data_IF_605982051533
#
_entry.id   IF_605982051533
#
_cell.length_a   1.000
_cell.length_b   1.000
_cell.length_c   1.000
_cell.angle_alpha   90.00
_cell.angle_beta   90.00
_cell.angle_gamma   90.00
#
_symmetry.space_group_name_H-M   'P 1'
#
loop_
_entity.id
_entity.type
_entity.pdbx_description
1 polymer ?
#
# COMPACT_ATOMS: atom_id res chain seq x y z
N UNK A 1 63.17 2.91 18.82
CA UNK A 1 63.36 3.79 18.43
C UNK A 1 62.25 4.49 17.63
N UNK A 2 61.04 4.58 17.75
CA UNK A 2 60.17 6.10 18.43
C UNK A 2 60.27 7.11 17.61
N UNK A 3 58.79 7.05 17.98
CA UNK A 3 58.24 8.78 17.45
C UNK A 3 57.01 8.51 15.83
N UNK A 4 55.85 8.45 15.93
CA UNK A 4 54.95 8.86 17.03
C UNK A 4 54.84 10.43 16.42
N UNK A 5 53.61 11.10 15.92
CA UNK A 5 53.36 11.87 16.00
C UNK A 5 51.85 11.50 14.61
N UNK A 6 50.26 11.64 14.96
CA UNK A 6 49.25 12.33 15.69
C UNK A 6 48.77 13.83 14.75
N UNK A 7 47.62 14.20 14.72
CA UNK A 7 46.71 15.23 14.29
C UNK A 7 46.44 14.81 12.97
N UNK A 8 45.46 14.89 12.78
CA UNK A 8 44.45 15.58 13.00
C UNK A 8 43.84 16.70 11.75
N UNK A 9 42.98 16.57 10.72
CA UNK A 9 42.72 17.67 10.00
C UNK A 9 41.32 17.16 9.07
N UNK A 10 40.36 16.68 9.13
CA UNK A 10 39.21 16.70 8.78
C UNK A 10 38.22 17.67 8.26
N UNK A 11 37.88 18.54 7.31
CA UNK A 11 36.91 19.68 7.34
C UNK A 11 35.65 18.69 7.44
N UNK A 12 34.83 19.55 8.95
CA UNK A 12 33.41 19.54 9.13
C UNK A 12 32.45 20.22 7.41
N UNK A 13 31.50 19.45 8.23
CA UNK A 13 30.03 19.90 6.66
C UNK A 13 29.69 21.35 7.37
N UNK A 14 29.40 22.15 6.10
CA UNK A 14 29.35 22.96 5.80
C UNK A 14 27.52 22.95 6.08
N UNK A 15 26.98 23.68 7.34
CA UNK A 15 25.58 23.88 7.79
C UNK A 15 25.15 24.50 6.28
N UNK A 16 23.81 23.89 6.10
CA UNK A 16 22.52 24.95 5.54
C UNK A 16 21.73 25.36 6.34
N UNK A 17 21.29 26.53 6.30
CA UNK A 17 20.29 27.37 7.36
C UNK A 17 19.18 26.53 6.62
N UNK A 18 18.14 27.01 7.54
CA UNK A 18 16.61 26.27 7.35
C UNK A 18 15.83 27.36 6.32
N UNK A 19 15.03 26.85 5.12
CA UNK A 19 14.23 27.49 4.55
C UNK A 19 12.98 27.89 5.57
N UNK A 20 12.51 28.97 5.28
CA UNK A 20 11.50 29.78 6.32
C UNK A 20 10.29 29.19 5.29
N UNK A 21 8.84 29.34 6.30
CA UNK A 21 7.48 29.49 5.49
C UNK A 21 7.27 30.51 5.31
N UNK A 22 6.09 30.92 4.35
CA UNK A 22 5.75 31.83 4.56
C UNK A 22 4.19 32.03 4.71
N UNK A 23 3.88 32.54 5.98
CA UNK A 23 2.98 33.24 6.77
C UNK A 23 1.78 34.08 6.22
N UNK A 24 0.67 33.54 5.61
CA UNK A 24 0.04 34.27 5.28
C UNK A 24 -0.99 34.99 6.18
N UNK A 25 -1.02 35.99 6.66
CA UNK A 25 -1.63 36.57 7.60
C UNK A 25 -2.53 38.22 7.35
N UNK A 26 -4.13 37.59 7.72
CA UNK A 26 -4.64 38.64 8.25
C UNK A 26 -5.68 39.59 6.90
N UNK A 27 -6.49 39.52 6.79
CA UNK A 27 -8.16 40.50 7.13
C UNK A 27 -9.45 39.95 6.67
N UNK A 28 -9.84 39.78 7.89
CA UNK A 28 -10.36 40.60 9.06
C UNK A 28 -12.35 41.77 8.34
N UNK A 29 -12.99 41.40 8.79
CA UNK A 29 -14.29 42.26 8.80
C UNK A 29 -15.39 42.09 7.81
N UNK A 30 -16.61 41.55 8.24
CA UNK A 30 -17.58 41.69 9.49
C UNK A 30 -18.91 41.92 8.74
N UNK A 31 -19.37 42.11 10.34
CA UNK A 31 -21.34 42.19 10.17
C UNK A 31 -21.89 40.74 9.92
N UNK A 32 -22.56 40.44 11.26
CA UNK A 32 -23.96 41.18 11.82
C UNK A 32 -24.87 41.57 11.28
N UNK A 33 -26.06 40.65 11.17
CA UNK A 33 -27.37 40.56 11.11
C UNK A 33 -28.52 40.02 11.67
N UNK A 34 -29.01 40.52 12.98
CA UNK A 34 -29.93 40.16 14.02
C UNK A 34 -31.23 40.29 12.72
N UNK A 35 -32.40 39.25 13.06
CA UNK A 35 -33.88 38.99 12.12
C UNK A 35 -34.43 37.87 12.83
N UNK A 36 -35.19 37.94 14.18
CA UNK A 36 -36.34 39.53 14.83
C UNK A 36 -37.72 38.35 14.12
N UNK A 37 -38.22 37.44 15.10
CA UNK A 37 -39.61 37.61 15.57
C UNK A 37 -40.13 37.16 14.14
N UNK A 38 -41.02 36.07 14.47
CA UNK A 38 -42.24 35.82 13.77
C UNK A 38 -43.24 34.50 14.55
N UNK A 39 -43.70 35.47 15.95
CA UNK A 39 -44.75 34.34 16.66
C UNK A 39 -46.15 33.91 15.64
N UNK A 40 -45.96 32.73 15.91
CA UNK A 40 -47.84 32.77 15.03
C UNK A 40 -48.13 31.37 16.06
N UNK A 41 -48.69 31.41 16.84
CA UNK A 41 -50.11 30.94 17.73
C UNK A 41 -51.09 30.60 16.72
N UNK A 42 -51.46 29.01 16.27
CA UNK A 42 -52.50 28.45 16.21
C UNK A 42 -52.68 27.27 17.46
N UNK A 43 -53.22 27.34 18.03
CA UNK A 43 -53.63 26.54 19.42
C UNK A 43 -54.93 25.63 18.52
N UNK A 44 -55.35 24.65 17.97
CA UNK A 44 -56.55 23.92 18.24
C UNK A 44 -56.29 21.95 18.80
N UNK A 45 -57.15 21.82 19.31
CA UNK A 45 -57.34 21.39 20.58
C UNK A 45 -56.95 19.20 20.51
N UNK A 46 -56.41 18.66 20.97
CA UNK A 46 -56.19 17.24 21.73
C UNK A 46 -57.21 16.82 20.97
N UNK A 47 -56.71 15.15 20.70
CA UNK A 47 -57.40 14.57 20.40
C UNK A 47 -56.69 13.20 21.41
N UNK A 48 -57.16 12.54 22.30
CA UNK A 48 -56.91 11.95 23.32
C UNK A 48 -56.59 10.20 22.52
N UNK A 49 -55.86 9.97 22.74
CA UNK A 49 -55.66 8.17 22.31
C UNK A 49 -54.20 7.67 23.25
N UNK A 50 -54.65 7.06 24.50
CA UNK A 50 -53.99 6.94 25.15
C UNK A 50 -53.11 5.29 24.73
N UNK A 51 -51.84 5.48 24.52
CA UNK A 51 -50.47 4.23 24.17
C UNK A 51 -50.21 4.73 25.58
N UNK A 52 -49.91 2.88 26.08
CA UNK A 52 -49.45 2.91 27.55
C UNK A 52 -47.57 3.58 27.09
N UNK A 53 -47.39 4.30 27.89
CA UNK A 53 -45.89 4.92 28.09
C UNK A 53 -45.18 3.72 28.66
N UNK A 54 -44.63 2.87 27.91
CA UNK A 54 -43.43 2.03 28.66
C UNK A 54 -42.48 3.48 28.56
N UNK A 55 -41.71 3.03 29.84
CA UNK A 55 -40.79 4.03 30.54
C UNK A 55 -39.99 4.18 29.51
N UNK A 56 -39.27 5.73 29.70
CA UNK A 56 -38.03 5.64 28.69
C UNK A 56 -36.91 4.80 28.65
N UNK A 57 -36.40 3.69 27.89
CA UNK A 57 -35.36 3.18 27.76
C UNK A 57 -34.50 4.22 27.82
N UNK A 58 -32.97 3.25 29.07
CA UNK A 58 -32.16 4.30 29.11
C UNK A 58 -31.37 4.56 27.99
N UNK A 59 -30.99 5.67 27.54
CA UNK A 59 -29.69 6.39 26.65
C UNK A 59 -28.36 5.35 26.64
N UNK A 60 -28.32 4.36 26.02
CA UNK A 60 -26.86 3.83 25.81
C UNK A 60 -25.84 4.72 25.72
N UNK A 61 -26.11 5.38 24.74
CA UNK A 61 -25.06 6.67 24.83
C UNK A 61 -24.62 7.36 26.00
N UNK A 62 -25.54 7.87 26.64
CA UNK A 62 -25.38 9.02 27.56
C UNK A 62 -24.44 7.64 28.95
N UNK A 63 -24.75 6.80 28.63
CA UNK A 63 -24.40 5.56 29.54
C UNK A 63 -23.04 5.47 29.56
N UNK A 64 -22.39 5.13 28.04
CA UNK A 64 -21.23 5.56 27.58
C UNK A 64 -20.50 6.93 27.82
N UNK A 65 -21.24 8.00 27.61
CA UNK A 65 -20.39 8.89 27.95
C UNK A 65 -19.89 9.38 29.43
N UNK A 66 -21.15 9.03 30.05
CA UNK A 66 -20.80 8.96 31.70
C UNK A 66 -19.72 8.36 32.09
N UNK A 67 -19.59 6.58 31.94
CA UNK A 67 -18.77 6.41 31.72
C UNK A 67 -17.20 6.60 31.55
N UNK A 68 -17.21 7.09 30.74
CA UNK A 68 -15.78 7.84 30.11
C UNK A 68 -15.82 8.85 30.72
N UNK A 69 -16.02 10.04 31.71
CA UNK A 69 -15.94 10.96 32.06
C UNK A 69 -15.95 10.60 33.49
N UNK A 70 -16.65 10.01 34.18
CA UNK A 70 -16.19 8.99 35.34
C UNK A 70 -14.99 7.97 35.36
N UNK A 71 -14.20 8.18 34.17
CA UNK A 71 -12.91 7.14 34.57
C UNK A 71 -11.76 8.20 34.20
N UNK A 72 -12.49 9.21 33.61
CA UNK A 72 -11.01 10.52 33.53
C UNK A 72 -10.10 11.03 34.81
N UNK A 73 -9.05 10.14 35.00
CA UNK A 73 -8.10 10.63 36.26
C UNK A 73 -7.90 12.18 36.27
N UNK A 74 -7.06 12.52 35.00
CA UNK A 74 -6.42 13.66 34.67
C UNK A 74 -6.75 14.00 33.29
N UNK A 75 -6.87 15.72 32.83
CA UNK A 75 -7.09 15.87 31.63
C UNK A 75 -6.23 15.46 30.92
N UNK A 76 -4.79 15.90 31.09
CA UNK A 76 -3.37 15.12 30.36
C UNK A 76 -3.16 13.83 30.45
N UNK A 77 -3.34 12.51 31.36
CA UNK A 77 -3.43 11.21 31.25
C UNK A 77 -4.75 10.70 30.60
N UNK A 78 -5.26 11.65 30.52
CA UNK A 78 -7.01 10.65 29.28
C UNK A 78 -7.40 9.74 30.28
N UNK A 79 -8.29 8.70 29.84
CA UNK A 79 -9.57 7.65 30.53
C UNK A 79 -8.52 6.11 30.86
N UNK A 80 -8.24 6.25 32.35
CA UNK A 80 -8.07 4.93 32.68
C UNK A 80 -8.76 3.87 32.01
N UNK A 81 -7.99 2.90 31.55
CA UNK A 81 -9.14 1.25 30.45
C UNK A 81 -9.60 0.67 31.86
N UNK A 82 -9.17 0.29 33.18
CA UNK A 82 -9.40 -0.54 33.50
C UNK A 82 -10.56 0.14 34.64
N UNK A 83 -10.35 1.64 35.23
CA UNK A 83 -11.63 2.00 35.78
C UNK A 83 -12.66 2.24 34.81
N UNK A 84 -12.64 2.18 33.60
CA UNK A 84 -14.07 2.43 32.68
C UNK A 84 -14.64 1.04 32.43
N UNK A 85 -13.48 -0.10 32.51
CA UNK A 85 -14.24 -1.71 32.16
C UNK A 85 -14.69 -1.71 33.54
N UNK A 86 -14.38 -1.15 34.53
CA UNK A 86 -15.15 -1.56 36.16
C UNK A 86 -16.82 -0.54 36.05
N UNK A 87 -16.56 0.72 35.84
CA UNK A 87 -18.01 1.41 35.14
C UNK A 87 -18.74 1.03 34.27
N UNK A 88 -18.42 0.75 33.28
CA UNK A 88 -18.97 -0.26 32.28
C UNK A 88 -19.92 -1.28 32.89
N UNK A 89 -18.60 -2.58 33.75
CA UNK A 89 -19.53 -3.71 34.29
C UNK A 89 -20.69 -3.48 34.98
N UNK A 90 -20.75 -1.85 35.18
CA UNK A 90 -21.88 -1.68 36.85
C UNK A 90 -23.28 -1.37 35.95
N UNK A 91 -22.83 -1.00 34.75
CA UNK A 91 -23.64 -0.41 34.03
C UNK A 91 -25.33 -1.62 33.27
N UNK A 92 -24.48 -2.68 33.54
CA UNK A 92 -25.28 -3.91 32.62
C UNK A 92 -25.73 -3.97 31.26
N UNK A 93 -24.61 -3.34 30.40
CA UNK A 93 -24.67 -3.00 29.08
C UNK A 93 -24.88 -4.69 28.31
N UNK A 94 -24.16 -5.65 28.81
CA UNK A 94 -23.60 -6.59 28.12
C UNK A 94 -24.91 -7.59 27.09
N UNK A 95 -25.88 -6.71 27.15
CA UNK A 95 -26.89 -7.51 25.97
C UNK A 95 -27.00 -6.29 25.06
N UNK A 96 -26.34 -5.07 24.92
CA UNK A 96 -26.46 -4.19 24.08
C UNK A 96 -24.65 -4.48 23.23
N UNK A 97 -25.24 -4.82 21.57
CA UNK A 97 -24.03 -5.48 20.64
C UNK A 97 -23.10 -3.83 20.69
N UNK A 98 -23.35 -2.90 20.52
CA UNK A 98 -22.41 -1.87 20.52
C UNK A 98 -21.29 -1.53 21.53
N UNK A 99 -22.23 -1.86 22.93
CA UNK A 99 -21.04 -1.57 24.67
C UNK A 99 -20.26 -2.72 24.07
N UNK A 100 -20.42 -3.98 23.53
CA UNK A 100 -19.57 -5.20 23.60
C UNK A 100 -18.52 -5.38 22.14
N UNK A 101 -19.15 -4.67 21.18
CA UNK A 101 -18.20 -4.19 20.46
C UNK A 101 -16.67 -3.31 20.74
N UNK A 102 -17.24 -2.16 21.18
CA UNK A 102 -16.75 -1.41 21.86
C UNK A 102 -15.57 -1.88 23.01
N UNK A 103 -16.09 -2.60 24.03
CA UNK A 103 -15.17 -3.87 24.96
C UNK A 103 -14.45 -4.53 24.05
N UNK A 104 -14.52 -5.22 23.02
CA UNK A 104 -13.68 -5.82 22.45
C UNK A 104 -12.96 -4.95 22.16
N UNK A 105 -13.03 -3.80 20.94
CA UNK A 105 -11.82 -3.52 20.49
C UNK A 105 -10.96 -2.83 21.56
N UNK A 106 -11.40 -2.36 22.78
CA UNK A 106 -10.57 -1.99 23.82
C UNK A 106 -10.02 -3.35 24.48
N UNK A 107 -10.06 -4.36 24.35
CA UNK A 107 -9.51 -5.65 24.75
C UNK A 107 -8.34 -6.22 23.91
N UNK A 108 -8.24 -5.50 22.88
CA UNK A 108 -7.08 -5.54 22.30
C UNK A 108 -5.99 -4.15 22.01
N UNK A 109 -6.22 -3.60 22.73
CA UNK A 109 -5.38 -2.19 23.04
C UNK A 109 -4.82 -2.34 24.27
N UNK A 110 -3.12 -2.79 24.36
CA UNK A 110 -2.34 -2.89 25.31
C UNK A 110 -2.20 -1.91 26.13
N UNK A 111 -2.42 -0.02 25.90
CA UNK A 111 -2.27 1.06 26.37
C UNK A 111 -3.20 0.65 27.57
N UNK A 112 -2.68 1.45 29.08
CA UNK A 112 -3.41 1.27 29.79
C UNK A 112 -4.12 2.34 30.04
N UNK A 113 -4.07 3.94 29.22
CA UNK A 113 -5.10 4.96 29.34
C UNK A 113 -5.30 5.82 27.57
N UNK A 114 -6.06 5.79 27.38
CA UNK A 114 -6.70 6.50 25.95
C UNK A 114 -7.28 7.64 25.99
N UNK A 115 -6.88 8.83 25.48
CA UNK A 115 -7.46 10.46 25.13
C UNK A 115 -8.76 9.93 25.09
N UNK A 116 -9.56 10.85 25.92
CA UNK A 116 -11.45 10.94 25.66
C UNK A 116 -11.66 10.83 24.26
N UNK A 117 -11.11 12.02 23.52
CA UNK A 117 -11.49 11.82 22.26
C UNK A 117 -10.88 10.62 21.47
N UNK A 118 -10.30 9.53 21.97
CA UNK A 118 -10.11 8.50 20.74
C UNK A 118 -11.13 7.63 21.20
N UNK A 119 -11.71 7.62 22.47
CA UNK A 119 -12.64 6.70 23.29
C UNK A 119 -13.64 7.31 22.56
N UNK A 120 -14.43 8.70 22.45
CA UNK A 120 -15.57 9.15 21.99
C UNK A 120 -15.92 8.56 20.37
N UNK A 121 -14.52 9.22 19.57
CA UNK A 121 -14.76 8.44 18.26
C UNK A 121 -14.61 7.19 17.87
N UNK A 122 -14.25 6.35 18.71
CA UNK A 122 -14.39 5.11 18.46
C UNK A 122 -16.04 4.64 18.35
N UNK A 123 -17.01 4.88 19.92
CA UNK A 123 -18.42 4.30 20.11
C UNK A 123 -18.98 5.68 18.62
N UNK A 124 -18.63 6.80 18.58
CA UNK A 124 -19.56 7.50 17.45
C UNK A 124 -18.91 6.66 16.18
N UNK A 125 -17.52 5.82 15.73
CA UNK A 125 -17.98 4.76 14.90
C UNK A 125 -18.79 3.99 14.75
N UNK A 126 -18.53 3.33 15.81
CA UNK A 126 -19.68 1.90 15.93
C UNK A 126 -21.07 1.98 15.77
N UNK A 127 -21.73 3.09 16.23
CA UNK A 127 -22.92 3.72 16.31
C UNK A 127 -23.00 4.15 14.47
N UNK A 128 -22.12 4.80 13.94
CA UNK A 128 -22.28 5.31 12.95
C UNK A 128 -22.08 4.22 11.46
N UNK A 129 -21.41 3.09 12.06
CA UNK A 129 -21.16 1.61 11.25
C UNK A 129 -22.66 0.42 11.26
N UNK A 130 -23.17 1.09 12.62
CA UNK A 130 -24.10 -0.07 12.41
C UNK A 130 -25.76 1.01 11.67
N UNK A 131 -25.54 1.75 11.66
CA UNK A 131 -26.31 2.95 10.94
C UNK A 131 -26.38 2.70 9.48
N UNK A 132 -24.77 2.16 8.70
CA UNK A 132 -24.43 2.14 8.03
C UNK A 132 -25.06 0.92 7.57
N UNK A 133 -24.41 -0.05 8.16
CA UNK A 133 -25.51 -1.40 7.82
C UNK A 133 -26.93 -1.57 8.10
N UNK A 134 -27.66 -0.75 9.17
CA UNK A 134 -29.14 -0.60 8.68
C UNK A 134 -30.02 -0.07 7.27
N UNK A 135 -28.38 0.97 7.24
CA UNK A 135 -29.32 1.44 6.00
C UNK A 135 -29.10 0.44 4.96
N UNK A 136 -28.05 -0.21 4.95
CA UNK A 136 -27.67 -1.21 3.76
C UNK A 136 -28.38 -2.41 3.88
N UNK A 137 -29.33 -3.34 4.89
CA UNK A 137 -30.18 -3.78 4.95
C UNK A 137 -31.18 -3.21 5.19
N UNK A 138 -31.81 -2.08 4.85
CA UNK A 138 -33.34 -1.30 4.77
C UNK A 138 -32.92 -1.46 3.12
N UNK A 139 -31.91 -1.04 2.30
CA UNK A 139 -32.05 -1.09 0.89
C UNK A 139 -31.79 -2.58 0.59
N UNK A 140 -31.20 -3.85 1.33
CA UNK A 140 -31.46 -5.35 0.46
C UNK A 140 -32.19 -5.75 0.53
N UNK A 141 -33.28 -4.89 1.26
CA UNK A 141 -35.04 -5.79 1.17
C UNK A 141 -35.65 -6.31 -0.05
N UNK A 142 -36.03 -7.22 -0.48
CA UNK A 142 -36.19 -7.80 -1.55
C UNK A 142 -37.52 -7.44 -1.60
N UNK A 143 -38.26 -6.81 -2.79
CA UNK A 143 -39.55 -6.50 -3.36
C UNK A 143 -40.05 -7.64 -3.50
N UNK A 144 -41.26 -7.52 -1.88
CA UNK A 144 -41.93 -9.17 -1.73
C UNK A 144 -42.19 -9.18 -2.67
N UNK A 145 -42.84 -10.44 -4.05
CA UNK A 145 -43.09 -11.08 -4.62
C UNK A 145 -44.66 -10.20 -4.76
N UNK A 146 -45.03 -9.71 -5.97
CA UNK A 146 -46.58 -9.23 -5.65
C UNK A 146 -47.15 -10.55 -6.12
N UNK A 147 -48.00 -10.30 -4.61
CA UNK A 147 -49.31 -11.53 -4.56
C UNK A 147 -50.17 -11.26 -5.34
N UNK A 148 -50.57 -11.61 -6.16
CA UNK A 148 -51.52 -12.26 -7.02
C UNK A 148 -52.72 -11.20 -6.71
N UNK A 149 -53.47 -10.29 -6.85
CA UNK A 149 -54.39 -9.28 -6.40
C UNK A 149 -55.21 -9.84 -7.88
N UNK A 150 -56.30 -11.04 -7.73
CA UNK A 150 -57.32 -11.26 -8.55
C UNK A 150 -58.47 -10.40 -8.21
N UNK A 151 -58.50 -9.62 -9.33
CA UNK A 151 -59.72 -8.67 -9.73
C UNK A 151 -60.08 -8.72 -11.18
N UNK A 152 -61.81 -8.71 -11.16
CA UNK A 152 -62.53 -8.82 -12.02
C UNK A 152 -62.29 -8.05 -13.42
N UNK A 153 -62.65 -8.72 -14.27
CA UNK A 153 -62.85 -7.66 -15.75
C UNK A 153 -63.68 -6.65 -16.23
N UNK A 154 -62.85 -5.64 -15.93
CA UNK A 154 -63.80 -4.40 -16.31
C UNK A 154 -62.86 -3.98 -17.74
N UNK A 155 -63.99 -3.82 -19.19
CA UNK A 155 -63.54 -3.84 -20.12
C UNK A 155 -63.49 -2.31 -20.57
N UNK A 156 -62.48 -2.73 -21.61
CA UNK A 156 -62.48 -1.13 -22.47
C UNK A 156 -61.69 0.62 -22.27
N UNK A 157 -60.59 0.24 -22.07
CA UNK A 157 -59.99 1.65 -22.94
C UNK A 157 -58.41 1.26 -23.05
N UNK A 158 -57.80 1.83 -24.09
CA UNK A 158 -56.37 1.27 -24.70
C UNK A 158 -55.77 1.82 -24.11
N UNK A 159 -55.09 1.13 -22.89
CA UNK A 159 -54.39 1.78 -21.45
C UNK A 159 -52.84 1.75 -21.82
N UNK A 160 -52.02 3.14 -21.55
CA UNK A 160 -50.47 2.70 -21.65
C UNK A 160 -50.25 1.79 -20.81
N UNK A 161 -50.44 0.67 -20.31
CA UNK A 161 -49.97 0.24 -19.53
C UNK A 161 -48.81 -1.12 -19.75
N UNK A 162 -48.98 -1.45 -20.72
CA UNK A 162 -47.65 -1.99 -21.06
C UNK A 162 -46.25 -1.81 -21.57
N UNK A 163 -46.19 -0.06 -21.39
CA UNK A 163 -45.30 0.96 -21.45
C UNK A 163 -44.76 0.94 -19.54
N UNK A 164 -45.42 1.23 -19.12
CA UNK A 164 -45.14 1.11 -17.63
C UNK A 164 -44.66 0.19 -17.27
N UNK A 165 -44.88 -1.12 -17.56
CA UNK A 165 -44.34 -2.50 -17.39
C UNK A 165 -42.75 -2.72 -17.75
N UNK A 166 -42.65 -2.29 -19.07
CA UNK A 166 -41.32 -1.86 -19.87
C UNK A 166 -40.38 -1.42 -19.32
N UNK A 167 -40.70 -0.33 -18.55
CA UNK A 167 -39.41 0.95 -17.45
C UNK A 167 -39.45 0.18 -16.48
N UNK A 168 -40.37 -0.68 -15.73
CA UNK A 168 -40.13 -0.93 -14.58
C UNK A 168 -39.36 -2.28 -14.68
N UNK A 169 -39.26 -2.81 -15.85
CA UNK A 169 -38.51 -4.53 -15.81
C UNK A 169 -37.02 -3.77 -16.24
N UNK A 170 -37.37 -2.91 -17.11
CA UNK A 170 -35.80 -2.08 -17.57
C UNK A 170 -35.12 -1.55 -16.10
N UNK A 171 -35.35 -0.77 -15.17
CA UNK A 171 -35.05 -0.58 -14.07
C UNK A 171 -34.60 -1.77 -13.06
N UNK A 172 -35.56 -2.49 -13.38
CA UNK A 172 -35.10 -4.19 -12.31
C UNK A 172 -33.68 -4.75 -12.62
N UNK A 173 -33.77 -4.70 -14.01
CA UNK A 173 -32.41 -5.32 -14.71
C UNK A 173 -31.58 -4.72 -14.30
N UNK A 174 -31.51 -3.05 -14.66
CA UNK A 174 -30.68 -2.60 -13.91
C UNK A 174 -30.28 -2.89 -12.74
N UNK A 175 -30.67 -2.46 -11.86
CA UNK A 175 -30.83 -2.52 -10.20
C UNK A 175 -29.66 -3.68 -10.01
N UNK A 176 -30.34 -5.20 -10.92
CA UNK A 176 -30.02 -6.27 -10.67
C UNK A 176 -27.74 -6.15 -10.98
N UNK A 177 -27.98 -5.79 -12.34
CA UNK A 177 -26.47 -5.60 -12.72
C UNK A 177 -26.07 -4.34 -12.28
N UNK A 178 -26.34 -3.64 -11.51
CA UNK A 178 -25.75 -2.83 -10.23
C UNK A 178 -25.28 -3.63 -9.07
N UNK A 179 -25.87 -4.65 -8.86
CA UNK A 179 -25.67 -5.93 -7.58
C UNK A 179 -24.40 -6.40 -8.16
N UNK A 180 -24.76 -7.49 -9.16
CA UNK A 180 -24.04 -8.17 -9.69
C UNK A 180 -22.32 -7.38 -10.18
N UNK A 181 -22.83 -6.02 -10.44
CA UNK A 181 -21.69 -5.21 -10.38
C UNK A 181 -20.58 -4.72 -8.80
N UNK A 182 -21.50 -4.84 -7.65
CA UNK A 182 -20.64 -4.39 -6.31
C UNK A 182 -20.48 -5.63 -6.72
N UNK A 183 -20.80 -6.91 -6.24
CA UNK A 183 -20.36 -8.56 -5.82
C UNK A 183 -18.76 -9.21 -6.55
N UNK A 184 -18.69 -8.33 -7.75
CA UNK A 184 -17.86 -8.75 -8.87
C UNK A 184 -16.73 -7.86 -8.24
N UNK A 185 -16.98 -6.24 -7.87
CA UNK A 185 -15.61 -5.95 -6.81
C UNK A 185 -15.35 -6.64 -5.92
N UNK A 186 -16.21 -6.65 -5.29
CA UNK A 186 -15.57 -7.67 -3.58
C UNK A 186 -15.09 -8.78 -4.02
N UNK A 187 -15.11 -9.43 -4.83
CA UNK A 187 -15.24 -10.94 -5.13
C UNK A 187 -13.69 -10.08 -5.98
N UNK A 188 -13.24 -9.36 -7.12
CA UNK A 188 -11.85 -8.62 -7.39
C UNK A 188 -11.07 -8.29 -6.29
N UNK A 189 -11.03 -7.37 -5.45
CA UNK A 189 -10.50 -6.85 -4.29
C UNK A 189 -10.11 -8.39 -3.18
N UNK A 190 -10.42 -9.08 -2.76
CA UNK A 190 -10.41 -10.72 -2.53
C UNK A 190 -9.06 -11.19 -3.03
N UNK A 191 -9.72 -11.17 -4.52
CA UNK A 191 -8.63 -12.02 -5.33
C UNK A 191 -7.57 -11.27 -5.05
N UNK A 192 -7.46 -9.82 -5.25
CA UNK A 192 -6.21 -8.90 -5.09
C UNK A 192 -5.51 -9.13 -3.91
N UNK A 193 -5.86 -9.15 -2.76
CA UNK A 193 -5.47 -9.29 -1.48
C UNK A 193 -4.80 -10.72 -1.52
N UNK A 194 -5.28 -11.86 -2.15
CA UNK A 194 -5.01 -12.87 -1.88
C UNK A 194 -3.34 -13.11 -2.98
N UNK A 195 -3.84 -12.50 -4.11
CA UNK A 195 -2.34 -12.11 -5.04
C UNK A 195 -1.24 -11.45 -4.17
N UNK A 196 -1.38 -10.61 -3.70
CA UNK A 196 -0.61 -10.19 -2.65
C UNK A 196 0.11 -10.44 -2.09
N UNK A 197 -0.78 -10.92 -1.17
CA UNK A 197 -0.30 -11.97 0.23
C UNK A 197 0.56 -13.42 0.10
N UNK A 198 0.04 -14.03 -1.20
CA UNK A 198 0.75 -15.64 -2.24
C UNK A 198 2.25 -14.76 -2.71
N UNK A 199 2.20 -13.25 -3.24
CA UNK A 199 3.64 -12.72 -3.70
C UNK A 199 4.38 -12.86 -2.59
N UNK A 200 4.18 -11.92 -1.51
CA UNK A 200 4.55 -11.62 -0.17
C UNK A 200 5.37 -13.23 0.34
N UNK A 201 4.54 -13.65 0.20
CA UNK A 201 4.83 -15.37 1.06
C UNK A 201 6.39 -15.97 -0.13
N UNK A 202 5.92 -16.10 -1.35
CA UNK A 202 7.04 -16.11 -2.67
C UNK A 202 8.11 -15.80 -2.22
N UNK A 203 8.11 -14.29 -1.90
CA UNK A 203 9.57 -13.72 -1.84
C UNK A 203 10.31 -14.46 -0.10
N UNK A 204 9.45 -14.12 0.50
CA UNK A 204 9.73 -14.37 1.79
C UNK A 204 10.62 -16.31 2.24
N UNK A 205 9.90 -17.19 0.85
CA UNK A 205 10.48 -18.53 0.20
C UNK A 205 11.31 -18.91 -0.28
N UNK A 206 12.08 -17.48 -1.31
CA UNK A 206 13.13 -17.13 -1.80
C UNK A 206 14.47 -16.66 -0.96
N UNK A 207 13.80 -15.85 -0.25
CA UNK A 207 14.51 -14.74 0.18
C UNK A 207 15.41 -15.98 1.37
N UNK A 208 14.57 -16.68 2.09
CA UNK A 208 15.01 -17.59 3.03
C UNK A 208 16.34 -18.48 2.08
N UNK A 209 15.72 -20.00 1.02
CA UNK A 209 16.01 -20.19 0.21
C UNK A 209 17.75 -20.02 -0.43
N UNK A 210 17.95 -18.51 -0.70
CA UNK A 210 18.85 -17.73 -0.93
C UNK A 210 20.20 -17.86 -0.28
N UNK A 211 19.51 -17.32 1.38
CA UNK A 211 20.20 -17.19 2.79
C UNK A 211 20.64 -18.65 3.40
N UNK A 212 20.24 -19.80 2.99
CA UNK A 212 20.61 -20.83 3.23
C UNK A 212 21.93 -21.10 2.40
N UNK A 213 21.74 -21.05 0.79
CA UNK A 213 22.80 -21.38 0.20
C UNK A 213 23.60 -20.24 0.29
N UNK A 214 24.06 -18.84 0.04
CA UNK A 214 25.05 -17.81 0.47
C UNK A 214 25.19 -18.28 2.05
N UNK A 215 24.67 -19.09 2.84
CA UNK A 215 25.09 -19.15 3.94
C UNK A 215 26.90 -20.92 3.83
N UNK A 216 25.79 -21.38 3.06
CA UNK A 216 26.80 -22.82 2.24
C UNK A 216 28.14 -22.71 1.20
N UNK A 217 27.94 -21.07 0.38
CA UNK A 217 28.91 -21.19 0.16
C UNK A 217 29.76 -20.19 0.67
N UNK A 218 29.46 -19.15 1.81
CA UNK A 218 30.41 -18.84 2.73
C UNK A 218 30.88 -20.33 3.35
N UNK A 219 30.51 -21.50 3.79
CA UNK A 219 31.05 -22.38 4.48
C UNK A 219 32.06 -22.89 3.96
N UNK A 220 31.75 -23.38 2.52
CA UNK A 220 32.58 -23.94 1.62
C UNK A 220 33.88 -23.07 1.20
N UNK A 221 33.83 -21.80 0.83
CA UNK A 221 34.58 -21.11 0.80
C UNK A 221 35.55 -21.04 1.85
N UNK A 222 34.76 -20.66 2.93
CA UNK A 222 35.99 -20.95 4.17
C UNK A 222 36.88 -22.09 4.60
N UNK A 223 36.09 -23.60 4.14
CA UNK A 223 36.68 -24.65 3.99
C UNK A 223 37.96 -25.06 3.35
N UNK A 224 37.64 -24.25 1.65
CA UNK A 224 38.84 -24.03 0.57
C UNK A 224 39.85 -23.17 0.99
N UNK A 225 39.45 -22.35 1.63
CA UNK A 225 40.24 -21.17 2.19
C UNK A 225 41.43 -21.54 3.10
N UNK A 226 40.67 -22.49 4.17
CA UNK A 226 41.59 -23.47 5.46
C UNK A 226 42.23 -24.69 4.71
N UNK A 227 41.85 -25.00 3.90
CA UNK A 227 42.50 -26.16 2.92
C UNK A 227 43.94 -25.15 2.33
N UNK A 228 43.48 -24.52 1.45
CA UNK A 228 44.88 -23.16 0.16
C UNK A 228 45.87 -22.75 1.79
N UNK A 229 45.36 -22.64 2.85
CA UNK A 229 46.29 -21.84 3.43
C UNK A 229 47.01 -23.22 4.17
N UNK A 230 46.55 -24.73 4.56
CA UNK A 230 46.99 -25.50 4.96
C UNK A 230 48.19 -26.31 3.96
N UNK A 231 47.73 -26.20 2.48
CA UNK A 231 49.05 -26.30 1.77
C UNK A 231 49.85 -25.31 1.46
N UNK A 232 49.55 -24.25 1.27
CA UNK A 232 50.49 -22.75 1.31
C UNK A 232 51.56 -22.86 2.69
N UNK A 233 51.01 -23.20 3.87
CA UNK A 233 51.63 -23.80 5.16
C UNK A 233 53.08 -24.72 4.80
N UNK A 234 52.29 -25.68 4.31
CA UNK A 234 53.49 -26.98 4.30
C UNK A 234 54.09 -26.62 3.04
N UNK A 235 53.56 -25.74 1.98
CA UNK A 235 54.76 -25.01 0.71
C UNK A 235 55.68 -24.49 1.74
N UNK A 236 55.71 -23.71 2.02
CA UNK A 236 56.62 -22.39 2.80
C UNK A 236 57.43 -23.41 3.78
N UNK A 237 57.18 -24.03 4.61
CA UNK A 237 57.65 -25.56 5.54
C UNK A 237 58.54 -26.31 4.87
N UNK A 238 58.30 -26.82 3.79
CA UNK A 238 58.67 -27.51 2.60
C UNK A 238 59.93 -26.68 2.12
N UNK A 239 59.36 -25.39 1.93
CA UNK A 239 60.48 -24.64 1.03
C UNK A 239 61.79 -24.17 2.13
N UNK A 240 61.65 -23.36 3.22
CA UNK A 240 62.38 -23.19 4.33
C UNK A 240 63.63 -24.39 4.57
N UNK A 241 62.62 -25.51 4.77
CA UNK A 241 63.86 -26.66 5.00
C UNK A 241 64.31 -26.98 3.99
N UNK A 242 64.25 -27.17 2.68
CA UNK A 242 65.18 -27.46 1.48
C UNK A 242 66.17 -25.73 1.68
N UNK A 243 65.41 -24.55 1.78
CA UNK A 243 66.79 -23.60 2.20
C UNK A 243 67.29 -24.08 3.01
N UNK A 244 67.16 -24.23 4.42
CA UNK A 244 67.65 -24.69 5.55
C UNK A 244 68.95 -25.76 5.35
N UNK A 245 68.68 -26.82 4.28
CA UNK A 245 69.65 -27.53 3.88
C UNK A 245 70.18 -26.88 3.36
N UNK A 246 70.04 -26.18 2.28
CA UNK A 246 71.31 -26.06 1.06
C UNK A 246 72.01 -24.88 1.60
N UNK A 247 71.37 -23.93 2.58
CA UNK A 247 71.63 -22.69 3.61
C UNK A 247 73.08 -23.56 4.00
N UNK A 248 72.71 -24.67 5.31
CA UNK A 248 74.14 -25.41 5.44
C UNK A 248 74.50 -26.01 4.67
N UNK A 249 74.62 -26.41 3.65
CA UNK A 249 75.57 -27.30 2.59
C UNK A 249 76.54 -26.00 2.12
N UNK A 250 75.69 -24.75 2.13
CA UNK A 250 76.15 -23.42 1.23
C UNK A 250 77.00 -22.82 2.15
N UNK A 251 77.04 -22.85 3.29
CA UNK A 251 77.51 -22.36 4.40
C UNK A 251 78.93 -22.88 4.60
N UNK A 252 79.04 -24.38 4.40
CA UNK A 252 80.20 -24.76 4.48
C UNK A 252 80.97 -24.98 3.38
N UNK A 253 80.38 -24.73 1.92
CA UNK A 253 81.11 -24.45 0.62
C UNK A 253 81.30 -23.21 0.96
N UNK A 254 79.79 -22.20 1.39
CA UNK A 254 81.24 -20.21 1.36
C UNK A 254 82.28 -20.50 2.94
N UNK A 255 82.10 -21.48 3.89
CA UNK A 255 83.16 -20.84 4.66
C UNK A 255 84.44 -21.61 4.14
N UNK A 256 84.74 -22.97 3.20
CA UNK A 256 85.26 -23.03 2.15
C UNK A 256 85.73 -22.34 0.83
N UNK A 257 85.11 -20.83 0.94
CA UNK A 257 84.86 -20.56 -0.48
C UNK A 257 85.41 -18.99 -0.24
N UNK A 258 85.17 -18.88 0.88
CA UNK A 258 85.23 -17.62 1.78
C UNK A 258 86.80 -17.70 2.69
N UNK A 259 87.40 -18.82 2.80
CA UNK A 259 88.80 -19.54 2.74
C UNK A 259 89.14 -19.06 1.39
N UNK A 260 88.72 -19.51 0.27
CA UNK A 260 89.46 -19.27 -1.06
C UNK A 260 88.94 -17.68 -1.45
N UNK A 261 88.26 -17.17 -0.99
CA UNK A 261 87.71 -15.31 -1.44
C UNK A 261 88.30 -14.93 -0.62
N UNK A 262 89.17 -14.72 0.69
CA UNK A 262 90.13 -14.46 1.45
C UNK A 262 91.30 -14.27 0.40
N UNK A 263 91.12 -15.24 -0.69
CA UNK A 263 92.55 -15.22 -1.73
C UNK A 263 92.41 -14.82 -2.92
N UNK A 264 91.07 -14.40 -3.20
CA UNK A 264 90.49 -13.88 -4.16
C UNK A 264 89.93 -12.89 -4.15
N UNK A 265 89.18 -12.04 -3.09
CA UNK A 265 88.69 -10.72 -3.12
C UNK A 265 89.98 -9.85 -2.76
N UNK A 266 91.54 -9.89 -2.85
CA UNK A 266 92.38 -9.21 -3.43
C UNK A 266 92.45 -8.52 -4.79
N UNK A 267 91.53 -9.00 -5.59
CA UNK A 267 91.67 -8.65 -7.48
C UNK A 267 90.37 -8.23 -7.81
N UNK A 268 89.16 -7.47 -7.09
CA UNK A 268 88.28 -7.06 -8.05
C UNK A 268 87.18 -5.99 -7.25
N UNK A 269 87.74 -5.10 -6.47
CA UNK A 269 87.13 -3.89 -6.50
C UNK A 269 87.04 -3.07 -8.16
N UNK A 270 85.91 -3.73 -9.05
CA UNK A 270 85.94 -2.69 -10.68
C UNK A 270 84.59 -3.15 -10.66
N UNK A 271 83.66 -1.75 -10.99
CA UNK A 271 82.85 -1.88 -12.12
C UNK A 271 81.43 -2.26 -11.00
N UNK A 272 80.88 -1.26 -11.06
CA UNK A 272 79.82 -0.28 -11.97
C UNK A 272 78.28 -0.49 -11.66
N UNK A 273 77.28 -0.13 -10.99
CA UNK A 273 76.66 1.45 -10.77
C UNK A 273 75.85 1.70 -12.42
N UNK A 274 74.99 1.16 -12.47
CA UNK A 274 73.61 1.54 -13.60
C UNK A 274 73.23 0.66 -14.12
N UNK A 275 71.70 0.07 -14.36
CA UNK A 275 70.93 0.84 -14.75
C UNK A 275 69.72 0.19 -14.39
N UNK A 276 68.79 0.97 -13.53
CA UNK A 276 67.43 0.43 -12.88
C UNK A 276 66.26 1.78 -13.26
N UNK A 277 66.47 2.39 -14.18
CA UNK A 277 65.33 3.30 -14.77
C UNK A 277 64.90 3.47 -16.26
N UNK A 278 63.82 2.49 -15.98
CA UNK A 278 62.36 2.98 -16.35
C UNK A 278 61.32 1.92 -17.07
N UNK A 279 60.05 1.74 -16.10
CA UNK A 279 58.89 1.46 -16.27
C UNK A 279 58.20 1.80 -15.25
N UNK A 280 57.54 2.94 -15.26
CA UNK A 280 56.26 2.90 -14.49
C UNK A 280 56.24 4.75 -13.81
N UNK A 281 55.83 5.51 -14.97
CA UNK A 281 54.97 6.04 -14.28
C UNK A 281 54.09 6.61 -15.55
N UNK A 282 53.19 5.82 -15.56
CA UNK A 282 51.50 6.09 -15.18
C UNK A 282 51.03 7.49 -15.41
N UNK A 283 49.69 7.45 -15.65
CA UNK A 283 48.70 8.31 -15.20
C UNK A 283 48.99 9.48 -15.92
N UNK A 284 48.16 9.92 -17.08
CA UNK A 284 46.37 10.03 -16.89
C UNK A 284 45.83 10.23 -17.85
N UNK A 285 44.92 9.88 -17.82
CA UNK A 285 43.79 10.67 -17.19
C UNK A 285 42.94 11.14 -17.57
N UNK A 286 42.12 11.51 -17.91
CA UNK A 286 40.78 12.33 -18.01
C UNK A 286 40.26 12.16 -19.39
N UNK A 287 38.83 11.52 -19.63
CA UNK A 287 37.84 11.42 -19.20
C UNK A 287 36.66 12.23 -19.89
N UNK A 288 35.89 11.72 -20.23
CA UNK A 288 34.33 11.63 -20.23
C UNK A 288 33.08 13.06 -19.96
N UNK A 289 32.54 12.91 -20.88
CA UNK A 289 31.10 13.52 -20.02
C UNK A 289 30.31 14.13 -21.41
N UNK A 290 29.41 13.43 -21.88
CA UNK A 290 27.72 13.52 -22.11
C UNK A 290 27.62 14.92 -23.38
N UNK A 291 27.83 14.34 -24.27
CA UNK A 291 26.03 13.32 -25.09
C UNK A 291 25.05 13.90 -24.20
N UNK A 292 24.18 14.22 -25.32
CA UNK A 292 22.27 14.67 -25.12
C UNK A 292 22.44 16.23 -25.24
N UNK A 293 21.88 16.66 -25.91
CA UNK A 293 20.42 17.69 -25.87
C UNK A 293 20.17 18.27 -26.92
N UNK A 294 18.89 17.67 -28.31
CA UNK A 294 18.06 18.84 -28.75
C UNK A 294 18.11 19.32 -29.60
N UNK A 295 18.42 19.29 -30.98
CA UNK A 295 18.31 20.00 -31.78
C UNK A 295 16.38 19.82 -32.01
N UNK A 296 15.90 20.35 -31.55
CA UNK A 296 14.34 20.61 -32.20
C UNK A 296 13.75 22.24 -32.09
N UNK A 297 13.87 22.83 -33.44
CA UNK A 297 13.24 24.04 -33.56
C UNK A 297 13.28 24.55 -35.37
N UNK A 298 11.84 24.92 -35.39
CA UNK A 298 11.67 25.44 -36.36
C UNK A 298 11.44 25.02 -37.76
N UNK A 299 10.30 24.35 -38.20
CA UNK A 299 9.02 24.98 -39.32
C UNK A 299 7.81 25.02 -38.85
N UNK A 300 8.03 26.13 -38.49
CA UNK A 300 6.48 26.46 -37.45
C UNK A 300 5.40 26.99 -39.13
N UNK A 301 4.53 27.25 -39.43
CA UNK A 301 3.39 27.80 -39.36
C UNK A 301 2.81 28.61 -40.47
N UNK A 302 1.97 28.54 -41.49
CA UNK A 302 1.13 29.67 -42.40
C UNK A 302 1.04 28.94 -43.43
N UNK A 303 -0.16 28.55 -43.32
CA UNK A 303 -1.91 28.93 -43.03
C UNK A 303 -2.92 28.34 -44.13
N UNK A 304 -3.88 28.83 -43.22
CA UNK A 304 -5.76 28.77 -44.06
C UNK A 304 -5.79 27.43 -43.87
N UNK A 305 -6.57 27.40 -42.93
CA UNK A 305 -7.84 27.93 -41.86
C UNK A 305 -8.61 29.57 -42.26
N UNK A 306 -9.24 29.03 -43.43
CA UNK A 306 -10.82 29.77 -43.61
C UNK A 306 -11.20 29.45 -44.34
N UNK A 307 -12.10 28.76 -44.57
CA UNK A 307 -13.73 28.61 -44.94
C UNK A 307 -15.24 27.36 -44.56
N UNK A 308 -14.70 27.42 -43.38
CA UNK A 308 -15.66 26.29 -42.38
C UNK A 308 -16.55 27.03 -41.55
N UNK A 309 -17.36 28.16 -42.04
CA UNK A 309 -18.55 29.16 -40.87
C UNK A 309 -19.39 29.56 -42.15
N UNK A 310 -19.57 28.81 -43.10
CA UNK A 310 -20.54 29.65 -43.94
C UNK A 310 -22.15 28.42 -44.06
N UNK A 311 -22.10 27.00 -43.29
CA UNK A 311 -23.41 26.72 -43.34
C UNK A 311 -24.33 25.57 -42.46
N UNK A 312 -24.05 26.40 -40.80
CA UNK A 312 -25.07 26.48 -39.89
C UNK A 312 -25.84 27.13 -39.82
N UNK A 313 -27.13 26.83 -40.39
CA UNK A 313 -28.90 27.43 -40.22
C UNK A 313 -29.66 26.42 -41.23
N UNK A 314 -30.37 25.33 -40.66
CA UNK A 314 -31.13 24.61 -41.49
C UNK A 314 -32.38 23.73 -40.26
N UNK A 315 -31.95 24.10 -38.90
CA UNK A 315 -32.54 22.97 -38.18
C UNK A 315 -33.55 23.27 -36.81
N UNK A 316 -34.19 24.26 -36.96
CA UNK A 316 -35.10 24.35 -35.59
C UNK A 316 -36.56 24.87 -35.86
N UNK A 317 -37.40 24.16 -36.57
CA UNK A 317 -38.57 24.37 -36.28
C UNK A 317 -39.88 22.88 -36.65
N UNK A 318 -39.29 22.16 -35.43
CA UNK A 318 -40.45 20.76 -35.56
C UNK A 318 -40.51 20.09 -34.37
N UNK A 319 -40.37 20.58 -33.23
CA UNK A 319 -40.11 20.51 -31.76
C UNK A 319 -40.58 20.07 -30.60
N UNK A 320 -42.45 20.59 -31.25
CA UNK A 320 -43.16 21.07 -29.41
C UNK A 320 -43.89 19.38 -29.60
N UNK A 321 -44.71 18.80 -30.29
CA UNK A 321 -45.74 17.35 -29.36
C UNK A 321 -44.91 16.18 -29.93
N UNK A 322 -44.08 16.47 -30.52
CA UNK A 322 -43.13 15.25 -30.59
C UNK A 322 -42.36 14.86 -28.89
N UNK A 323 -42.40 15.88 -28.38
CA UNK A 323 -41.63 15.92 -27.05
C UNK A 323 -42.32 15.03 -25.86
N UNK A 324 -43.18 14.95 -25.57
CA UNK A 324 -43.97 13.75 -25.10
C UNK A 324 -43.26 12.37 -24.91
N UNK A 325 -43.87 12.23 -26.04
CA UNK A 325 -43.55 10.66 -26.45
C UNK A 325 -42.18 10.02 -26.95
N UNK A 326 -41.52 11.45 -27.41
CA UNK A 326 -40.27 11.39 -27.13
C UNK A 326 -39.39 11.28 -25.97
N UNK A 327 -39.67 12.00 -24.93
CA UNK A 327 -39.31 12.17 -23.52
C UNK A 327 -39.40 11.00 -23.32
N UNK A 328 -40.53 9.79 -23.14
CA UNK A 328 -40.96 8.73 -22.45
C UNK A 328 -39.93 7.93 -23.19
N UNK A 329 -39.62 7.42 -24.58
CA UNK A 329 -39.43 6.76 -25.55
C UNK A 329 -37.65 7.12 -25.12
N UNK A 330 -37.20 8.53 -25.39
CA UNK A 330 -35.96 8.68 -24.84
C UNK A 330 -35.71 8.50 -23.16
N UNK A 331 -36.63 8.55 -21.90
CA UNK A 331 -36.44 7.71 -21.21
C UNK A 331 -36.30 6.27 -21.00
N UNK A 332 -37.18 5.66 -22.25
CA UNK A 332 -36.83 4.33 -21.90
C UNK A 332 -35.21 3.59 -22.51
N UNK A 333 -35.08 4.41 -23.56
CA UNK A 333 -33.43 4.52 -24.34
C UNK A 333 -32.32 5.35 -23.64
N UNK A 334 -33.03 5.94 -22.82
CA UNK A 334 -31.70 6.47 -21.80
C UNK A 334 -31.38 5.46 -20.89
N UNK A 335 -32.47 4.15 -20.36
CA UNK A 335 -32.38 3.49 -19.03
C UNK A 335 -31.92 2.20 -19.88
N UNK A 336 -32.23 1.83 -21.09
CA UNK A 336 -31.60 0.95 -22.01
C UNK A 336 -30.16 1.11 -22.28
N UNK A 337 -29.82 2.57 -22.57
CA UNK A 337 -28.22 2.37 -22.89
C UNK A 337 -27.29 2.67 -21.28
N UNK A 338 -28.13 3.50 -20.10
CA UNK A 338 -27.50 2.91 -18.98
C UNK A 338 -27.33 1.13 -18.30
N UNK A 339 -28.55 0.51 -18.76
CA UNK A 339 -28.42 -1.11 -18.38
C UNK A 339 -27.18 -1.60 -19.52
N UNK A 340 -27.43 -1.18 -21.18
CA UNK A 340 -25.97 -2.02 -21.55
C UNK A 340 -24.69 -1.58 -21.08
N UNK A 341 -24.39 -0.14 -20.47
CA UNK A 341 -23.78 0.87 -20.36
C UNK A 341 -22.78 -0.37 -19.01
N UNK A 342 -23.84 -0.73 -18.28
CA UNK A 342 -23.83 -1.49 -16.28
C UNK A 342 -23.48 -2.81 -17.25
N UNK A 343 -23.92 -3.05 -18.21
CA UNK A 343 -23.64 -4.74 -18.33
C UNK A 343 -22.83 -5.22 -19.00
N UNK A 344 -22.03 -3.91 -20.26
CA UNK A 344 -20.56 -3.79 -20.39
C UNK A 344 -19.44 -3.67 -19.36
N UNK A 345 -19.92 -2.70 -18.35
CA UNK A 345 -19.18 -2.78 -16.86
C UNK A 345 -19.23 -3.88 -16.69
N UNK A 346 -20.58 -4.76 -16.13
CA UNK A 346 -19.95 -5.99 -15.56
C UNK A 346 -19.63 -6.75 -16.24
N UNK A 347 -19.16 -7.24 -17.65
CA UNK A 347 -18.77 -7.96 -18.67
C UNK A 347 -17.08 -7.56 -18.69
N UNK A 348 -16.84 -6.26 -18.31
CA UNK A 348 -15.31 -5.89 -18.41
C UNK A 348 -14.66 -6.21 -16.86
N UNK A 349 -15.27 -6.38 -15.90
CA UNK A 349 -14.94 -7.02 -14.50
C UNK A 349 -15.22 -8.37 -14.14
N UNK A 350 -15.83 -9.30 -15.31
CA UNK A 350 -15.91 -10.60 -15.10
C UNK A 350 -14.70 -11.33 -16.11
N UNK A 351 -14.36 -10.30 -17.47
CA UNK A 351 -13.15 -10.27 -18.16
C UNK A 351 -11.35 -9.86 -16.64
N UNK A 352 -12.00 -8.84 -16.39
CA UNK A 352 -10.88 -8.78 -15.41
C UNK A 352 -10.42 -9.79 -14.25
N UNK A 353 -11.60 -10.45 -13.70
CA UNK A 353 -11.82 -11.52 -12.46
C UNK A 353 -10.94 -13.08 -13.55
N UNK A 354 -11.26 -13.24 -14.03
CA UNK A 354 -11.06 -14.15 -15.07
C UNK A 354 -9.53 -14.30 -15.37
N UNK A 355 -9.08 -12.76 -15.76
CA UNK A 355 -7.58 -12.63 -15.35
C UNK A 355 -6.73 -12.98 -14.59
N UNK A 356 -7.30 -12.22 -13.71
CA UNK A 356 -6.86 -12.39 -12.28
C UNK A 356 -6.93 -13.68 -11.45
N UNK A 357 -7.89 -14.49 -11.69
CA UNK A 357 -7.45 -15.95 -11.63
C UNK A 357 -6.81 -16.50 -12.33
N UNK A 358 -6.33 -16.30 -13.82
CA UNK A 358 -5.38 -17.13 -13.99
C UNK A 358 -3.84 -16.52 -13.35
N UNK A 359 -3.99 -15.76 -13.28
CA UNK A 359 -2.35 -14.73 -12.74
C UNK A 359 -2.44 -15.52 -11.22
N UNK A 360 -3.65 -15.81 -10.34
CA UNK A 360 -3.36 -16.65 -9.20
C UNK A 360 -2.72 -17.52 -9.31
N UNK A 361 -3.62 -18.56 -10.20
CA UNK A 361 -2.80 -19.82 -10.34
C UNK A 361 -1.68 -19.58 -11.16
N UNK A 362 -0.95 -19.16 -11.84
CA UNK A 362 0.18 -18.82 -11.93
C UNK A 362 0.78 -18.52 -10.70
N UNK A 363 0.52 -17.62 -9.91
CA UNK A 363 1.18 -17.20 -8.77
C UNK A 363 1.20 -18.48 -7.75
N UNK A 364 0.29 -19.34 -7.82
CA UNK A 364 0.29 -20.73 -7.29
C UNK A 364 1.64 -21.68 -7.67
N UNK A 365 1.40 -21.57 -8.92
CA UNK A 365 2.95 -22.55 -9.48
C UNK A 365 4.33 -21.79 -9.00
N UNK A 366 4.26 -20.28 -9.19
CA UNK A 366 5.82 -19.76 -8.45
C UNK A 366 5.66 -20.15 -7.25
N UNK A 367 4.56 -20.14 -6.33
CA UNK A 367 4.65 -20.93 -4.99
C UNK A 367 5.18 -22.00 -5.16
N UNK A 368 4.41 -23.22 -5.67
CA UNK A 368 5.29 -24.34 -5.48
C UNK A 368 6.38 -24.25 -5.94
N UNK A 369 7.31 -24.08 -6.93
CA UNK A 369 8.54 -23.32 -7.60
C UNK A 369 9.57 -22.99 -6.23
N UNK A 370 9.22 -21.73 -6.05
CA UNK A 370 9.79 -21.32 -4.71
C UNK A 370 9.68 -22.56 -3.33
N UNK A 371 8.48 -23.39 -2.84
CA UNK A 371 8.89 -23.76 -2.05
C UNK A 371 9.79 -25.46 -2.28
N UNK A 372 10.12 -25.23 -3.61
CA UNK A 372 11.09 -26.67 -3.82
C UNK A 372 12.48 -26.11 -4.29
N UNK A 373 12.20 -24.80 -4.30
CA UNK A 373 13.92 -24.37 -4.59
C UNK A 373 14.17 -24.04 -2.83
N UNK A 374 13.67 -23.97 -2.16
CA UNK A 374 13.60 -23.67 -0.50
C UNK A 374 14.13 -25.42 -0.02
N UNK A 375 13.27 -26.45 -0.67
CA UNK A 375 13.61 -27.82 -0.55
C UNK A 375 14.41 -28.41 -0.52
N UNK A 376 15.17 -28.05 -1.97
CA UNK A 376 16.42 -28.26 -2.29
C UNK A 376 17.08 -27.89 -1.68
N UNK A 377 17.35 -26.40 -1.71
CA UNK A 377 18.16 -25.66 -0.60
C UNK A 377 18.02 -26.58 0.62
N UNK A 378 17.45 -26.90 1.74
CA UNK A 378 17.47 -27.36 2.83
C UNK A 378 17.60 -28.86 2.79
N UNK A 379 17.98 -29.65 1.69
CA UNK A 379 18.13 -31.07 1.46
C UNK A 379 19.38 -31.16 1.56
N UNK A 380 20.20 -30.42 0.58
CA UNK A 380 21.37 -30.22 0.60
C UNK A 380 21.78 -29.62 2.08
N UNK A 381 21.29 -29.63 3.10
CA UNK A 381 22.08 -29.44 4.42
C UNK A 381 22.58 -30.88 5.26
N UNK A 382 21.83 -31.22 4.46
CA UNK A 382 21.60 -32.96 5.54
C UNK A 382 22.73 -33.72 4.87
N UNK A 383 23.16 -33.52 3.32
CA UNK A 383 24.33 -34.20 2.89
C UNK A 383 25.37 -33.28 3.35
#
# INVERSE_FOLDING_TARGET
MAKGLWLDDLPSPSMMPPLEAPACTKKKRGQNSKGTFLQKDSSMPSLDSGKSRDPPKPDVGRMIFHAIDASQVNPEEGVCLEKFRDEFAQLNLNNDMKATMLLEMLSMVESTHLPREILQNAWLRIVEEERQDILELSTSTPPRSPREAISPPHTGRPSTSGASTKLSLAKSKRKQAEYDAKLLANRLALLQQEEVKAWRKIEQTREKAQQILEHREEIVKKQQDKHMLLHEKEQTIRTATKRHKLAAKTSVIRKRQAAISVISKKYQEVETVKTERRRLKQEKEKQIVDDVMRAKEKRERVRKMEDEMRKKRAKEKMAADKQIVQRYRKNVEDEEVQLRAQQRRVADMERAEMELIQRLQSTQLLQRQAYDELEKALVRTEL
#
